data_IF_671652591548
#
_entry.id   IF_671652591548
#
_cell.length_a   1.000
_cell.length_b   1.000
_cell.length_c   1.000
_cell.angle_alpha   90.00
_cell.angle_beta   90.00
_cell.angle_gamma   90.00
#
_symmetry.space_group_name_H-M   'P 1'
#
loop_
_entity.id
_entity.type
_entity.pdbx_description
1 polymer ?
#
# COMPACT_ATOMS: atom_id res chain seq x y z
N UNK A 1 23.52 -5.60 17.65
CA UNK A 1 22.81 -5.37 17.57
C UNK A 1 21.51 -6.47 17.15
N UNK A 2 20.97 -6.93 18.48
CA UNK A 2 20.28 -8.63 17.77
C UNK A 2 19.27 -7.47 17.29
N UNK A 3 18.90 -8.48 15.95
CA UNK A 3 17.27 -8.63 15.40
C UNK A 3 16.38 -8.51 16.24
N UNK A 4 15.42 -7.75 16.42
CA UNK A 4 14.39 -7.36 17.43
C UNK A 4 12.70 -8.72 17.01
N UNK A 5 12.91 -9.09 15.59
CA UNK A 5 11.72 -9.88 15.44
C UNK A 5 12.27 -11.48 15.88
N UNK A 6 13.38 -11.51 15.38
CA UNK A 6 14.37 -12.97 15.53
C UNK A 6 14.56 -13.43 16.76
N UNK A 7 14.98 -12.70 17.38
CA UNK A 7 15.53 -12.10 18.49
C UNK A 7 17.29 -13.21 18.43
N UNK A 8 17.30 -13.86 17.55
CA UNK A 8 18.32 -14.91 17.87
C UNK A 8 19.29 -14.98 16.73
N UNK A 9 19.04 -14.18 15.22
CA UNK A 9 19.97 -13.24 14.93
C UNK A 9 20.97 -12.06 14.96
N UNK A 10 21.73 -11.56 14.12
CA UNK A 10 22.07 -9.91 14.66
C UNK A 10 21.22 -8.97 13.07
N UNK A 11 21.08 -7.96 13.66
CA UNK A 11 20.30 -6.62 12.70
C UNK A 11 21.30 -6.52 11.43
N UNK A 12 22.55 -6.88 11.13
CA UNK A 12 23.74 -7.14 9.95
C UNK A 12 23.17 -7.62 9.01
N UNK A 13 22.03 -7.99 7.97
CA UNK A 13 21.85 -8.79 7.33
C UNK A 13 20.96 -8.18 6.47
N UNK A 14 20.64 -9.00 5.10
CA UNK A 14 19.50 -8.34 4.07
C UNK A 14 18.06 -9.69 4.12
N UNK A 15 17.05 -8.81 4.97
CA UNK A 15 16.13 -9.79 5.05
C UNK A 15 15.69 -10.14 3.58
N UNK A 16 15.38 -11.57 3.95
CA UNK A 16 14.25 -11.93 2.28
C UNK A 16 12.74 -12.22 2.65
N UNK A 17 11.96 -11.88 1.56
CA UNK A 17 10.72 -12.15 2.04
C UNK A 17 9.65 -12.72 0.98
N UNK A 18 8.74 -13.95 1.85
CA UNK A 18 8.54 -14.70 1.10
C UNK A 18 6.98 -14.88 0.67
N UNK A 19 6.52 -13.11 0.51
CA UNK A 19 5.38 -12.46 0.51
C UNK A 19 5.59 -11.55 -0.98
N UNK A 20 4.48 -11.40 -1.43
CA UNK A 20 4.30 -9.42 -1.57
C UNK A 20 3.66 -8.65 -1.07
N UNK A 21 4.13 -7.61 -0.85
CA UNK A 21 3.94 -5.99 -0.20
C UNK A 21 3.47 -5.06 -2.07
N UNK A 22 1.83 -4.53 -1.41
CA UNK A 22 1.72 -3.80 -2.01
C UNK A 22 1.13 -2.42 -1.49
N UNK A 23 1.94 -1.33 -1.65
CA UNK A 23 1.18 -0.15 -1.18
C UNK A 23 0.29 0.84 -2.42
N UNK A 24 -0.83 1.06 -1.51
CA UNK A 24 -1.89 2.12 -2.59
C UNK A 24 -1.92 3.49 -1.94
N UNK A 25 -1.71 4.37 -2.65
CA UNK A 25 -1.78 5.60 -1.81
C UNK A 25 -3.09 5.99 -2.02
N UNK A 26 -3.83 6.87 -0.74
CA UNK A 26 -5.32 7.09 -1.29
C UNK A 26 -5.05 8.41 -1.08
N UNK A 27 -6.18 9.30 -2.22
CA UNK A 27 -6.58 10.79 -2.80
C UNK A 27 -8.19 10.90 -1.94
N UNK A 28 -8.12 12.13 -1.78
CA UNK A 28 -9.57 12.84 -0.93
C UNK A 28 -9.60 13.98 -1.76
N UNK A 29 -9.32 14.41 -3.50
CA UNK A 29 -9.28 15.09 -4.49
C UNK A 29 -10.85 15.99 -4.30
N UNK A 30 -11.93 15.00 -4.27
CA UNK A 30 -13.46 16.11 -4.31
C UNK A 30 -13.62 16.65 -3.30
N UNK A 31 -12.65 16.74 -2.16
CA UNK A 31 -13.16 18.00 -1.34
C UNK A 31 -12.56 19.39 -1.51
N UNK A 32 -11.54 19.47 -2.80
CA UNK A 32 -11.43 20.46 -3.56
C UNK A 32 -10.78 20.99 -4.60
N UNK A 33 -11.96 21.69 -4.80
CA UNK A 33 -13.09 21.81 -5.93
C UNK A 33 -11.62 22.96 -7.24
N UNK A 34 -10.81 23.57 -6.78
CA UNK A 34 -9.94 24.15 -7.88
C UNK A 34 -8.09 23.85 -7.73
N UNK A 35 -8.33 22.23 -7.03
CA UNK A 35 -7.11 21.35 -7.46
C UNK A 35 -7.74 20.47 -8.69
N UNK A 36 -5.65 20.50 -9.15
CA UNK A 36 -6.27 19.64 -10.89
C UNK A 36 -6.04 18.32 -9.89
N UNK A 37 -7.26 17.52 -10.66
CA UNK A 37 -7.29 15.51 -9.94
C UNK A 37 -6.22 14.93 -10.65
N UNK A 38 -4.73 15.88 -11.48
CA UNK A 38 -3.96 14.81 -12.22
C UNK A 38 -2.77 14.74 -11.28
N UNK A 39 -2.57 13.61 -11.15
CA UNK A 39 -0.98 13.16 -10.01
C UNK A 39 0.29 13.58 -11.10
N UNK A 40 0.95 14.33 -10.59
CA UNK A 40 2.28 14.39 -10.90
C UNK A 40 3.54 14.20 -9.99
N UNK A 41 5.00 14.91 -9.98
CA UNK A 41 5.63 14.88 -8.94
C UNK A 41 5.57 15.05 -7.58
N UNK A 42 5.00 16.43 -7.49
CA UNK A 42 4.29 16.70 -6.32
C UNK A 42 2.83 15.69 -5.61
N UNK A 43 3.18 15.53 -4.64
CA UNK A 43 2.50 14.87 -3.95
C UNK A 43 1.27 15.58 -3.18
N UNK A 44 -0.32 14.29 -3.83
CA UNK A 44 -1.30 14.80 -3.52
C UNK A 44 -2.10 14.07 -2.84
N UNK A 45 -1.63 12.72 -2.25
CA UNK A 45 -2.62 11.79 -1.41
C UNK A 45 -2.13 12.08 -0.21
N UNK A 46 -3.28 11.33 0.73
CA UNK A 46 -3.44 11.98 2.30
C UNK A 46 -3.28 10.71 2.60
N UNK A 47 -3.12 9.73 2.09
CA UNK A 47 -2.78 8.54 3.28
C UNK A 47 -2.15 7.64 2.35
N UNK A 48 -1.85 6.62 2.79
CA UNK A 48 -1.28 5.33 1.90
C UNK A 48 -2.10 3.99 2.63
N UNK A 49 -2.49 2.92 2.20
CA UNK A 49 -2.86 1.50 2.78
C UNK A 49 -1.52 0.42 2.08
N UNK A 50 -1.22 -0.59 2.93
CA UNK A 50 -0.44 -1.60 2.67
C UNK A 50 -1.12 -2.87 3.27
N UNK A 51 -0.96 -3.79 1.97
CA UNK A 51 -1.29 -5.30 1.92
C UNK A 51 -0.08 -6.52 1.70
N UNK A 52 -0.28 -7.57 2.57
CA UNK A 52 0.31 -8.72 2.33
C UNK A 52 -0.05 -9.96 1.71
N UNK A 53 0.35 -10.26 1.13
CA UNK A 53 -0.24 -11.76 0.14
C UNK A 53 1.13 -12.97 -0.33
N UNK A 54 0.49 -13.70 -0.40
CA UNK A 54 1.91 -14.71 -1.02
C UNK A 54 1.47 -14.46 -2.89
N UNK A 55 0.73 -13.85 -3.22
CA UNK A 55 1.14 -13.50 -4.62
C UNK A 55 0.29 -12.29 -4.87
N UNK A 56 0.87 -11.49 -6.15
CA UNK A 56 0.45 -10.45 -6.03
C UNK A 56 -0.96 -9.94 -6.75
N UNK A 57 -1.98 -10.92 -7.08
CA UNK A 57 -3.49 -10.66 -7.11
C UNK A 57 -3.74 -10.46 -6.07
N UNK A 58 -3.49 -11.54 -4.92
CA UNK A 58 -4.12 -11.18 -3.62
C UNK A 58 -4.26 -10.21 -2.77
N UNK A 59 -2.62 -9.68 -2.90
CA UNK A 59 -2.26 -8.13 -1.70
C UNK A 59 -2.06 -7.33 -2.85
N UNK A 60 -2.56 -6.96 -4.10
CA UNK A 60 -3.59 -5.99 -4.81
C UNK A 60 -4.42 -5.50 -4.63
N UNK A 61 -5.72 -6.88 -4.59
CA UNK A 61 -7.17 -6.95 -4.35
C UNK A 61 -7.43 -6.42 -2.65
N UNK A 62 -6.34 -6.72 -1.89
CA UNK A 62 -6.49 -6.51 -0.75
C UNK A 62 -6.31 -5.04 -0.10
N UNK A 63 -5.29 -4.32 -1.17
CA UNK A 63 -4.73 -3.49 -1.03
C UNK A 63 -6.06 -2.35 -1.61
N UNK A 64 -6.98 -2.89 -3.00
CA UNK A 64 -7.91 -2.18 -3.58
C UNK A 64 -9.19 -2.01 -2.43
N UNK A 65 -9.63 -3.14 -1.41
CA UNK A 65 -10.33 -2.68 -0.35
C UNK A 65 -10.14 -1.95 0.55
N UNK A 66 -8.74 -1.58 0.71
CA UNK A 66 -8.31 -0.87 2.04
C UNK A 66 -8.26 0.50 1.76
N UNK A 67 -8.40 1.12 0.30
CA UNK A 67 -8.29 2.30 0.13
C UNK A 67 -9.41 2.82 0.26
N UNK A 68 -10.90 2.28 -0.29
CA UNK A 68 -12.35 2.68 0.19
C UNK A 68 -13.14 1.66 0.79
N UNK A 69 -14.11 1.86 1.61
CA UNK A 69 -15.14 1.60 1.84
C UNK A 69 -16.14 0.92 0.67
N UNK A 70 -16.00 1.30 -0.22
CA UNK A 70 -16.72 1.24 -1.56
C UNK A 70 -16.38 0.28 -2.67
N UNK A 71 -15.20 0.39 -2.50
CA UNK A 71 -14.43 -0.33 -3.72
C UNK A 71 -14.01 -2.34 -2.73
N UNK A 72 -14.84 -2.95 -3.74
CA UNK A 72 -14.97 -4.59 -3.28
C UNK A 72 -13.67 -5.12 -3.89
N UNK A 73 -12.52 -4.42 -4.82
CA UNK A 73 -11.28 -4.98 -5.70
C UNK A 73 -11.52 -4.49 -7.16
N UNK A 74 -11.35 -5.33 -8.01
CA UNK A 74 -11.19 -4.72 -9.32
C UNK A 74 -12.98 -5.03 -10.01
N UNK A 75 -13.39 -3.85 -9.70
CA UNK A 75 -14.57 -3.89 -10.56
C UNK A 75 -14.54 -2.96 -11.38
N UNK A 76 -15.21 -3.66 -13.01
CA UNK A 76 -14.92 -3.12 -14.05
C UNK A 76 -15.93 -2.24 -14.53
N UNK A 77 -16.85 -1.52 -13.66
CA UNK A 77 -18.05 -1.16 -13.56
C UNK A 77 -17.89 0.71 -12.41
#
# INVERSE_FOLDING_TARGET
>A
IKNSVTGVTIACFEQSLDYCVVKIPRWDLAKFTRVSKNIGSSMKSVGEVMAIGRKFEEAFQKALRMVDETVLGFDPY
#
